data_IF_551590887423
#
_entry.id   IF_551590887423
#
_cell.length_a   1.000
_cell.length_b   1.000
_cell.length_c   1.000
_cell.angle_alpha   90.00
_cell.angle_beta   90.00
_cell.angle_gamma   90.00
#
_symmetry.space_group_name_H-M   'P 1'
#
loop_
_entity.id
_entity.type
_entity.pdbx_description
1 polymer ?
#
# COMPACT_ATOMS: atom_id res chain seq x y z
N UNK A 1 6.71 12.86 0.87
CA UNK A 1 4.59 12.37 -0.03
C UNK A 1 3.89 13.13 1.12
N UNK A 2 2.79 13.39 0.86
CA UNK A 2 1.60 14.19 1.84
C UNK A 2 0.56 13.15 2.20
N UNK A 3 0.63 11.42 1.06
CA UNK A 3 -0.45 10.57 1.64
C UNK A 3 0.05 9.28 2.34
N UNK A 4 -0.21 8.70 2.39
CA UNK A 4 -0.18 7.41 3.18
C UNK A 4 -0.20 6.08 2.24
N UNK A 5 0.69 5.65 1.63
CA UNK A 5 0.50 5.22 0.14
C UNK A 5 0.80 3.50 0.62
N UNK A 6 1.42 3.46 1.36
CA UNK A 6 2.14 1.71 1.65
C UNK A 6 1.89 1.69 3.60
N UNK A 7 0.80 0.66 3.77
CA UNK A 7 1.22 0.18 5.05
C UNK A 7 1.14 -1.25 4.52
N UNK A 8 2.50 -1.72 5.81
CA UNK A 8 3.09 -2.99 5.96
C UNK A 8 2.91 -3.51 7.64
N UNK A 9 2.58 -4.60 7.81
CA UNK A 9 2.25 -5.31 9.11
C UNK A 9 3.32 -6.39 9.18
N UNK A 10 3.07 -6.82 9.88
CA UNK A 10 4.07 -8.31 9.60
C UNK A 10 3.58 -9.71 8.64
N UNK A 11 2.27 -9.59 8.65
CA UNK A 11 1.09 -10.40 7.51
C UNK A 11 0.95 -9.93 6.28
N UNK A 12 0.94 -8.35 5.99
CA UNK A 12 0.39 -7.74 4.97
C UNK A 12 0.84 -6.67 4.77
N UNK A 13 1.41 -6.45 3.20
CA UNK A 13 1.31 -5.04 2.11
C UNK A 13 0.08 -4.65 2.01
N UNK A 14 -0.14 -3.33 2.37
CA UNK A 14 -1.39 -2.67 1.76
C UNK A 14 -0.57 -1.45 1.06
N UNK A 15 -0.96 -1.49 -0.30
CA UNK A 15 -0.63 -0.46 -0.86
C UNK A 15 -1.70 0.54 -1.72
N UNK A 16 -1.82 1.96 -1.43
CA UNK A 16 -3.40 2.60 -2.06
C UNK A 16 -2.79 3.47 -2.98
N UNK A 17 -3.57 3.59 -4.21
CA UNK A 17 -3.08 4.18 -4.99
C UNK A 17 -4.14 5.40 -5.16
N UNK A 18 -4.33 6.87 -5.18
CA UNK A 18 -4.63 7.98 -5.01
C UNK A 18 -5.16 8.86 -6.32
N UNK A 19 -6.40 9.31 -6.40
CA UNK A 19 -6.78 10.42 -7.72
C UNK A 19 -5.90 11.11 -7.52
N UNK A 20 -5.21 11.45 -8.76
CA UNK A 20 -4.04 12.36 -8.85
C UNK A 20 -4.72 14.16 -8.83
N UNK A 21 -3.43 14.41 -7.76
CA UNK A 21 -3.92 16.26 -7.02
C UNK A 21 -4.68 16.02 -6.17
N UNK A 22 -5.41 14.44 -5.64
CA UNK A 22 -6.02 14.62 -4.48
C UNK A 22 -5.44 13.70 -3.67
N UNK A 23 -6.84 14.05 -2.38
CA UNK A 23 -6.27 12.59 -0.96
C UNK A 23 -7.75 11.30 -1.22
N UNK A 24 -8.08 11.54 -2.46
CA UNK A 24 -9.21 10.37 -2.37
C UNK A 24 -8.48 9.88 -2.90
N UNK A 25 -8.72 8.27 -2.14
CA UNK A 25 -8.37 6.72 -2.76
C UNK A 25 -8.83 6.43 -3.59
N UNK A 26 -8.33 5.75 -4.36
CA UNK A 26 -8.58 4.99 -5.97
C UNK A 26 -9.03 3.66 -5.89
N UNK A 27 -7.54 2.65 -5.47
CA UNK A 27 -7.38 1.46 -5.28
C UNK A 27 -6.58 1.29 -4.06
N UNK A 28 -6.96 -0.04 -3.43
CA UNK A 28 -6.16 -0.98 -2.60
C UNK A 28 -5.65 -2.13 -3.53
N UNK A 29 -4.39 -2.68 -2.96
CA UNK A 29 -3.45 -3.58 -3.36
C UNK A 29 -2.92 -4.18 -2.09
N UNK A 30 -3.72 -5.40 -1.62
CA UNK A 30 -2.85 -6.23 -0.73
C UNK A 30 -2.29 -7.14 -1.23
N UNK A 31 -0.96 -7.36 -0.57
CA UNK A 31 0.14 -8.34 -0.91
C UNK A 31 0.11 -9.39 0.24
N UNK A 32 0.59 -10.54 0.58
CA UNK A 32 1.01 -11.46 1.47
C UNK A 32 2.23 -11.10 1.68
N UNK A 33 2.31 -10.52 3.05
CA UNK A 33 3.70 -10.67 3.71
C UNK A 33 4.13 -11.46 4.10
N UNK A 34 3.89 -12.79 4.83
CA UNK A 34 4.19 -13.90 4.95
C UNK A 34 4.92 -14.86 4.10
N UNK A 35 5.19 -14.37 3.00
CA UNK A 35 6.60 -14.74 1.76
C UNK A 35 7.43 -14.16 1.59
N UNK A 36 8.17 -13.22 2.15
CA UNK A 36 9.16 -12.67 2.16
C UNK A 36 9.85 -14.20 2.53
N UNK A 37 9.83 -15.04 3.56
CA UNK A 37 10.52 -16.00 3.61
C UNK A 37 10.52 -17.23 2.82
N UNK A 38 9.10 -16.89 1.87
CA UNK A 38 9.16 -17.92 1.14
C UNK A 38 9.50 -17.42 -0.81
N UNK A 39 9.62 -16.48 -0.48
CA UNK A 39 10.25 -15.67 -1.99
C UNK A 39 12.11 -15.91 -1.94
N UNK A 40 12.40 -16.09 -0.85
CA UNK A 40 13.89 -16.62 -1.39
C UNK A 40 14.06 -17.58 -2.11
N UNK A 41 13.44 -17.86 -3.22
CA UNK A 41 13.61 -18.96 -4.38
C UNK A 41 15.42 -19.49 -4.01
N UNK A 42 15.53 -20.72 -3.85
CA UNK A 42 16.70 -21.26 -3.75
C UNK A 42 17.45 -21.09 -5.55
N UNK A 43 18.39 -20.54 -5.34
CA UNK A 43 19.29 -20.49 -6.43
C UNK A 43 19.90 -22.14 -6.78
N UNK A 44 19.29 -21.66 -8.03
CA UNK A 44 19.29 -23.36 -8.97
C UNK A 44 20.91 -23.83 -7.86
N UNK A 45 21.98 -23.07 -8.07
CA UNK A 45 23.23 -23.56 -7.11
C UNK A 45 23.25 -23.68 -5.93
N UNK A 46 22.48 -22.84 -5.09
CA UNK A 46 22.11 -23.19 -3.60
C UNK A 46 21.45 -24.94 -3.47
N UNK A 47 20.30 -24.70 -4.02
CA UNK A 47 19.89 -26.30 -4.37
C UNK A 47 21.04 -27.13 -4.28
N UNK A 48 21.58 -27.30 -6.01
CA UNK A 48 22.54 -28.49 -5.91
C UNK A 48 23.41 -28.20 -5.11
N UNK A 49 23.68 -27.46 -4.45
CA UNK A 49 25.12 -27.62 -3.35
C UNK A 49 24.32 -28.13 -2.01
N UNK A 50 23.09 -27.97 -2.26
CA UNK A 50 22.27 -28.94 -0.73
C UNK A 50 22.07 -30.26 -0.92
N UNK A 51 21.15 -30.40 -2.23
CA UNK A 51 21.01 -32.18 -2.28
C UNK A 51 22.42 -32.90 -2.69
N UNK A 52 23.62 -31.89 -3.05
CA UNK A 52 24.69 -33.40 -3.20
C UNK A 52 25.19 -33.41 -2.12
N UNK A 53 24.42 -32.97 -0.99
CA UNK A 53 25.56 -33.53 0.49
C UNK A 53 24.74 -35.04 1.37
N UNK A 54 24.69 -35.71 0.64
CA UNK A 54 24.82 -37.14 1.56
C UNK A 54 25.08 -37.87 2.65
N UNK A 55 26.08 -36.51 3.23
CA UNK A 55 26.67 -36.96 4.28
C UNK A 55 26.62 -35.68 5.40
N UNK A 56 25.48 -34.66 5.07
CA UNK A 56 25.53 -33.53 5.83
C UNK A 56 26.19 -32.50 5.88
N UNK A 57 27.80 -32.57 4.68
CA UNK A 57 28.72 -31.46 4.76
C UNK A 57 28.48 -31.14 3.49
N UNK A 58 28.00 -30.22 3.24
CA UNK A 58 27.48 -29.10 2.21
C UNK A 58 28.73 -28.98 1.20
N UNK A 59 28.40 -29.26 0.12
CA UNK A 59 29.51 -29.02 -1.46
C UNK A 59 29.59 -27.96 -1.75
N UNK A 60 30.79 -27.19 -1.36
CA UNK A 60 31.00 -25.75 -1.88
C UNK A 60 31.32 -25.51 -3.28
N UNK A 61 30.49 -24.84 -4.07
CA UNK A 61 31.12 -24.88 -5.36
C UNK A 61 32.12 -23.56 -5.66
N UNK A 62 32.95 -23.78 -6.50
CA UNK A 62 34.10 -22.55 -6.64
C UNK A 62 32.62 -21.23 -7.14
N UNK A 63 33.32 -20.00 -6.92
CA UNK A 63 32.55 -19.18 -7.09
C UNK A 63 31.93 -19.09 -8.77
N UNK A 64 33.10 -19.39 -9.58
CA UNK A 64 33.22 -19.31 -11.02
C UNK A 64 31.65 -20.24 -11.18
N UNK A 65 31.69 -21.51 -10.97
CA UNK A 65 30.29 -22.37 -11.24
C UNK A 65 29.35 -21.93 -10.75
N UNK A 66 29.35 -21.51 -9.43
CA UNK A 66 27.91 -20.77 -9.17
C UNK A 66 27.12 -19.45 -10.64
N UNK A 67 28.56 -18.25 -10.50
CA UNK A 67 27.83 -17.61 -11.77
C UNK A 67 27.55 -18.53 -12.79
N UNK A 68 28.21 -19.25 -13.34
CA UNK A 68 27.52 -20.19 -14.45
C UNK A 68 26.48 -20.66 -14.01
N UNK A 69 26.03 -20.97 -12.90
CA UNK A 69 24.71 -21.73 -12.96
C UNK A 69 23.90 -20.76 -12.82
N UNK A 70 23.93 -19.67 -12.31
CA UNK A 70 22.82 -18.71 -11.81
C UNK A 70 22.60 -17.65 -13.59
N UNK A 71 23.71 -17.68 -13.94
CA UNK A 71 23.05 -17.30 -15.56
C UNK A 71 22.64 -18.39 -16.16
N UNK A 72 22.75 -19.60 -16.31
CA UNK A 72 21.85 -20.41 -16.77
C UNK A 72 20.47 -20.58 -16.47
N UNK A 73 20.30 -20.16 -14.96
CA UNK A 73 18.44 -20.38 -14.40
C UNK A 73 18.25 -19.30 -15.19
N UNK A 74 18.91 -17.75 -15.34
CA UNK A 74 18.75 -16.87 -15.90
C UNK A 74 17.95 -16.83 -17.33
N UNK A 75 19.08 -17.54 -18.28
CA UNK A 75 18.72 -18.33 -19.78
C UNK A 75 17.52 -18.82 -19.53
N UNK A 76 17.39 -19.85 -18.82
CA UNK A 76 16.31 -20.97 -19.18
C UNK A 76 14.92 -20.28 -18.10
N UNK A 77 15.03 -19.38 -16.69
CA UNK A 77 13.51 -18.47 -16.96
C UNK A 77 13.16 -17.38 -18.45
N UNK A 78 14.03 -17.18 -18.50
CA UNK A 78 14.16 -15.75 -20.11
C UNK A 78 13.57 -16.68 -20.87
N UNK A 79 13.35 -18.53 -20.87
CA UNK A 79 13.50 -19.50 -22.30
C UNK A 79 14.08 -19.14 -23.27
N UNK A 80 15.27 -19.07 -22.91
CA UNK A 80 16.85 -18.20 -24.07
C UNK A 80 17.77 -18.64 -23.53
N UNK A 81 18.13 -20.11 -23.42
CA UNK A 81 19.44 -20.74 -23.78
C UNK A 81 20.34 -20.60 -24.59
N UNK A 82 21.38 -20.16 -24.32
CA UNK A 82 22.40 -19.80 -25.44
C UNK A 82 23.03 -21.18 -26.08
N UNK A 83 23.79 -20.84 -26.90
CA UNK A 83 24.13 -22.32 -27.35
C UNK A 83 25.45 -22.58 -26.74
N UNK A 84 26.45 -21.92 -25.91
CA UNK A 84 27.42 -21.95 -25.01
C UNK A 84 26.54 -22.65 -23.86
N UNK A 85 25.99 -21.98 -23.47
CA UNK A 85 25.42 -22.92 -22.15
C UNK A 85 24.69 -24.36 -23.02
N UNK A 86 24.16 -24.25 -23.79
CA UNK A 86 23.86 -26.07 -24.40
C UNK A 86 25.02 -26.64 -24.61
N UNK A 87 25.85 -26.24 -24.98
CA UNK A 87 27.10 -27.15 -25.36
C UNK A 87 27.99 -27.80 -23.70
N UNK A 88 27.69 -26.96 -22.55
CA UNK A 88 28.50 -26.89 -21.73
C UNK A 88 27.80 -27.69 -20.45
N UNK A 89 26.58 -28.13 -20.85
CA UNK A 89 25.06 -29.33 -20.62
C UNK A 89 25.54 -30.16 -21.11
N UNK A 90 25.44 -30.19 -22.10
CA UNK A 90 25.90 -31.88 -22.74
C UNK A 90 27.09 -32.15 -22.70
N UNK A 91 28.26 -31.44 -22.21
CA UNK A 91 29.44 -31.87 -21.82
C UNK A 91 29.65 -32.21 -20.33
N UNK A 92 28.77 -31.70 -19.76
CA UNK A 92 27.85 -32.15 -18.06
C UNK A 92 26.99 -34.05 -18.11
N UNK A 93 26.84 -33.95 -19.48
CA UNK A 93 25.65 -35.12 -19.40
C UNK A 93 24.20 -34.51 -18.82
N UNK A 94 24.00 -33.35 -19.13
CA UNK A 94 22.42 -32.87 -19.00
C UNK A 94 22.21 -32.03 -19.76
N UNK A 95 20.42 -32.03 -19.38
CA UNK A 95 19.84 -31.44 -19.97
C UNK A 95 19.06 -30.10 -19.57
N UNK A 96 18.92 -28.98 -20.80
CA UNK A 96 17.85 -27.94 -20.65
C UNK A 96 16.53 -27.83 -19.86
N UNK A 97 15.89 -29.45 -20.19
CA UNK A 97 14.40 -29.71 -19.56
C UNK A 97 14.77 -30.23 -18.40
N UNK A 98 15.85 -31.16 -17.96
CA UNK A 98 16.19 -32.14 -16.78
C UNK A 98 16.41 -30.62 -15.93
N UNK A 99 17.65 -29.98 -15.66
CA UNK A 99 17.63 -28.54 -14.89
C UNK A 99 16.42 -27.82 -15.10
N UNK A 100 15.51 -27.21 -15.43
CA UNK A 100 14.36 -26.94 -15.62
C UNK A 100 13.11 -27.38 -14.83
N UNK A 101 13.52 -28.23 -14.64
CA UNK A 101 12.73 -29.47 -13.89
C UNK A 101 12.59 -29.10 -12.34
N UNK A 102 14.59 -29.05 -12.15
CA UNK A 102 14.78 -28.44 -10.90
C UNK A 102 15.02 -27.00 -10.69
N UNK A 103 14.38 -26.52 -11.12
CA UNK A 103 14.48 -24.72 -11.07
C UNK A 103 13.21 -24.48 -9.77
N UNK A 104 13.07 -24.07 -9.08
CA UNK A 104 11.90 -23.40 -8.33
C UNK A 104 11.07 -22.22 -8.63
N UNK A 105 10.31 -22.50 -9.49
CA UNK A 105 8.95 -21.60 -9.68
C UNK A 105 8.86 -20.10 -8.99
N UNK A 106 9.08 -19.17 -9.66
CA UNK A 106 8.97 -18.24 -9.03
C UNK A 106 7.66 -17.69 -8.42
N UNK A 107 7.53 -17.37 -6.95
CA UNK A 107 6.75 -17.18 -6.25
C UNK A 107 6.09 -16.06 -6.17
N UNK A 108 5.00 -15.84 -7.41
CA UNK A 108 3.95 -14.55 -6.90
C UNK A 108 3.04 -14.33 -6.35
N UNK A 109 3.42 -13.57 -5.06
CA UNK A 109 2.28 -13.43 -4.02
C UNK A 109 0.97 -13.37 -4.88
N UNK A 110 -0.45 -13.68 -4.60
CA UNK A 110 -1.37 -13.39 -4.80
C UNK A 110 -1.63 -12.10 -4.34
N UNK A 111 -1.91 -10.92 -5.24
CA UNK A 111 -2.74 -9.79 -4.85
C UNK A 111 -4.54 -9.61 -4.86
N UNK A 112 -4.81 -9.26 -3.99
CA UNK A 112 -5.90 -8.57 -3.36
C UNK A 112 -5.90 -7.06 -4.04
N UNK A 113 -7.17 -6.71 -5.18
CA UNK A 113 -7.04 -5.18 -5.66
C UNK A 113 -8.44 -5.14 -5.00
N UNK A 114 -9.04 -4.02 -4.53
CA UNK A 114 -9.92 -3.44 -4.33
C UNK A 114 -10.10 -2.29 -4.47
N UNK A 115 -11.31 -1.79 -5.11
CA UNK A 115 -11.73 -0.52 -5.61
C UNK A 115 -12.34 0.71 -4.69
N UNK A 116 -11.81 1.77 -4.04
CA UNK A 116 -12.29 2.23 -2.99
C UNK A 116 -13.82 3.21 -3.88
N UNK A 117 -14.80 3.34 -3.36
CA UNK A 117 -16.29 3.99 -2.93
C UNK A 117 -16.05 4.85 -2.14
N UNK A 118 -15.97 5.87 -3.10
CA UNK A 118 -16.03 7.28 -1.80
C UNK A 118 -17.53 8.01 -1.97
N UNK A 119 -17.45 9.28 -0.97
CA UNK A 119 -18.04 9.99 -1.08
C UNK A 119 -17.47 11.34 -1.94
N UNK A 120 -18.51 12.45 -2.31
CA UNK A 120 -17.61 13.36 -3.13
C UNK A 120 -16.76 14.57 -2.19
N UNK A 121 -15.99 14.08 -0.90
CA UNK A 121 -15.37 14.72 -0.17
C UNK A 121 -13.68 13.46 -0.43
N UNK A 122 -13.96 12.54 -0.85
CA UNK A 122 -12.71 11.48 -0.88
C UNK A 122 -13.41 10.71 -0.05
N UNK A 123 -14.54 10.62 1.27
CA UNK A 123 -14.20 9.98 2.37
C UNK A 123 -14.28 8.44 1.88
N UNK A 124 -13.83 7.71 2.04
CA UNK A 124 -14.34 5.99 1.80
C UNK A 124 -15.45 5.32 2.39
N UNK A 125 -16.34 4.98 1.58
CA UNK A 125 -18.04 4.20 2.01
C UNK A 125 -17.86 2.92 1.54
N UNK A 126 -16.84 2.64 0.63
CA UNK A 126 -16.99 1.23 0.21
C UNK A 126 -16.06 0.34 -0.14
N UNK A 127 -15.66 -0.42 -0.10
CA UNK A 127 -13.79 -1.67 -0.76
C UNK A 127 -14.88 -2.95 -1.84
N UNK A 128 -14.66 -2.51 -3.06
CA UNK A 128 -15.53 -3.23 -3.96
C UNK A 128 -14.19 -4.22 -4.44
N UNK A 129 -14.32 -5.46 -4.03
CA UNK A 129 -13.39 -6.45 -4.72
C UNK A 129 -13.49 -6.68 -5.83
N UNK A 130 -12.53 -7.20 -6.86
CA UNK A 130 -12.29 -7.73 -8.52
C UNK A 130 -13.82 -8.51 -8.70
N UNK A 131 -14.26 -9.40 -7.80
CA UNK A 131 -15.95 -9.63 -8.56
C UNK A 131 -17.06 -9.40 -8.23
N UNK A 132 -16.77 -7.85 -7.85
CA UNK A 132 -17.63 -7.16 -7.78
C UNK A 132 -18.54 -7.21 -6.36
N UNK A 133 -18.10 -7.58 -5.66
CA UNK A 133 -18.22 -7.71 -4.02
C UNK A 133 -18.23 -6.59 -3.13
N UNK A 134 -19.02 -6.22 -2.05
CA UNK A 134 -18.64 -5.49 -1.38
C UNK A 134 -17.99 -6.20 -0.06
N UNK A 135 -16.58 -5.96 -0.56
CA UNK A 135 -15.42 -6.90 0.92
C UNK A 135 -15.64 -5.75 2.04
N UNK A 136 -15.97 -4.45 2.67
CA UNK A 136 -16.36 -3.60 3.84
C UNK A 136 -16.93 -2.37 3.11
N UNK A 137 -17.86 -1.80 4.01
CA UNK A 137 -18.83 -0.88 3.48
C UNK A 137 -18.78 0.31 5.00
N UNK A 138 -19.06 1.28 5.32
CA UNK A 138 -19.40 1.96 6.36
C UNK A 138 -20.25 2.93 6.07
N UNK A 139 -20.83 3.56 7.35
CA UNK A 139 -21.72 4.87 7.24
C UNK A 139 -21.09 5.64 8.15
N UNK A 140 -21.53 6.93 7.48
CA UNK A 140 -20.80 8.27 8.56
C UNK A 140 -21.66 9.61 8.66
N UNK A 141 -21.38 9.95 9.50
CA UNK A 141 -21.86 11.36 10.06
C UNK A 141 -21.31 12.64 8.99
N UNK A 142 -21.93 14.12 9.32
CA UNK A 142 -21.30 15.01 8.15
C UNK A 142 -19.80 14.98 8.87
N UNK A 143 -19.71 15.34 10.00
CA UNK A 143 -17.92 15.21 10.74
C UNK A 143 -17.34 13.91 10.51
N UNK A 144 -17.45 13.09 9.98
CA UNK A 144 -16.92 11.66 9.41
C UNK A 144 -17.05 10.84 10.78
N UNK A 145 -17.48 10.57 12.05
CA UNK A 145 -17.99 9.82 12.97
C UNK A 145 -18.20 8.92 11.97
N UNK A 146 -17.99 7.46 12.52
CA UNK A 146 -18.04 5.83 11.98
C UNK A 146 -19.61 6.00 12.46
N UNK A 147 -20.99 5.78 12.11
CA UNK A 147 -22.00 5.15 12.82
C UNK A 147 -22.61 3.75 12.53
N UNK A 148 -21.47 3.49 11.36
CA UNK A 148 -22.25 1.57 10.96
C UNK A 148 -20.73 1.45 10.39
N UNK A 149 -20.78 -0.14 10.14
CA UNK A 149 -19.70 -0.75 9.50
C UNK A 149 -19.84 -2.33 9.07
N UNK A 150 -19.87 -2.68 8.08
CA UNK A 150 -19.71 -4.11 7.45
C UNK A 150 -18.75 -4.39 7.14
N UNK A 151 -17.71 -5.08 7.41
CA UNK A 151 -16.68 -5.83 7.69
C UNK A 151 -16.51 -7.25 7.68
N UNK A 152 -17.33 -8.17 7.53
CA UNK A 152 -17.13 -9.65 7.18
C UNK A 152 -16.11 -10.53 6.81
N UNK A 153 -15.12 -9.65 6.25
CA UNK A 153 -13.84 -10.10 5.39
C UNK A 153 -12.49 -9.33 6.82
N UNK A 154 -13.01 -8.56 7.93
CA UNK A 154 -11.92 -8.26 8.81
C UNK A 154 -10.74 -7.75 7.33
N UNK A 155 -11.54 -6.70 6.85
CA UNK A 155 -10.43 -5.52 5.94
C UNK A 155 -9.86 -4.55 6.65
N UNK A 156 -8.79 -4.43 6.90
CA UNK A 156 -8.20 -3.19 7.72
C UNK A 156 -7.96 -2.14 6.73
N UNK A 157 -9.05 -1.22 7.05
CA UNK A 157 -9.72 0.04 6.47
C UNK A 157 -9.55 1.46 7.18
N UNK A 158 -8.16 2.34 7.35
CA UNK A 158 -8.09 3.33 8.40
C UNK A 158 -8.32 4.53 8.06
N UNK A 159 -8.45 4.67 6.68
CA UNK A 159 -9.20 5.76 5.96
C UNK A 159 -10.39 6.43 6.55
N UNK A 160 -10.39 8.15 6.35
CA UNK A 160 -11.64 8.75 7.17
C UNK A 160 -11.57 9.76 6.29
N UNK A 161 -11.95 11.00 6.28
CA UNK A 161 -11.85 12.07 5.51
C UNK A 161 -10.98 12.33 4.98
N UNK A 162 -10.22 12.69 4.23
CA UNK A 162 -8.96 13.27 3.17
C UNK A 162 -8.04 13.47 3.95
N UNK A 163 -6.89 12.71 4.24
CA UNK A 163 -5.94 13.26 5.48
C UNK A 163 -5.93 12.69 6.56
N UNK A 164 -6.94 11.96 7.00
CA UNK A 164 -7.28 11.48 8.21
C UNK A 164 -7.12 9.39 7.96
N UNK A 165 -6.75 9.63 9.49
CA UNK A 165 -6.47 7.80 9.67
C UNK A 165 -7.12 7.52 11.19
N UNK A 166 -7.78 6.45 11.37
CA UNK A 166 -8.55 6.23 12.19
C UNK A 166 -7.05 5.09 13.24
N UNK A 167 -6.94 5.75 14.55
CA UNK A 167 -6.59 5.11 15.75
C UNK A 167 -7.38 4.35 16.26
N UNK A 168 -7.07 2.66 16.33
CA UNK A 168 -7.48 1.87 16.85
C UNK A 168 -7.54 2.23 18.67
N UNK A 169 -6.42 2.53 18.92
CA UNK A 169 -5.93 2.56 19.83
C UNK A 169 -6.57 3.99 20.92
N UNK A 170 -6.58 5.08 20.36
CA UNK A 170 -7.60 6.09 20.64
C UNK A 170 -8.83 6.40 20.38
N UNK A 171 -8.99 5.97 19.45
CA UNK A 171 -10.56 6.61 18.86
C UNK A 171 -10.58 7.45 18.08
N UNK A 172 -9.14 8.04 18.20
CA UNK A 172 -9.23 9.31 17.37
C UNK A 172 -8.66 9.12 16.01
N UNK A 173 -8.56 10.25 15.07
CA UNK A 173 -8.68 10.21 14.01
C UNK A 173 -6.82 11.19 13.52
N UNK A 174 -5.89 10.58 13.63
CA UNK A 174 -4.73 11.41 12.93
C UNK A 174 -4.53 11.80 12.02
N UNK A 175 -4.89 13.17 11.63
CA UNK A 175 -4.75 14.28 10.46
C UNK A 175 -3.59 14.69 10.24
N UNK A 176 -2.39 14.20 10.22
CA UNK A 176 -1.10 14.57 9.94
C UNK A 176 -0.18 15.64 11.03
N UNK A 177 -0.80 16.51 11.06
CA UNK A 177 -0.10 17.27 12.30
C UNK A 177 -0.71 17.57 13.74
N UNK A 178 -2.32 16.99 13.76
CA UNK A 178 -3.21 17.22 13.97
C UNK A 178 -3.89 15.99 14.83
N UNK A 179 -4.23 15.27 15.95
CA UNK A 179 -5.51 14.72 15.84
C UNK A 179 -6.96 15.28 16.13
N UNK A 180 -7.90 14.61 15.58
CA UNK A 180 -9.53 14.88 15.28
C UNK A 180 -10.06 14.18 16.46
N UNK A 181 -10.98 14.71 16.86
CA UNK A 181 -12.49 13.69 17.93
C UNK A 181 -13.08 13.89 16.91
N UNK A 182 -13.36 12.55 16.02
CA UNK A 182 -14.75 12.84 15.34
C UNK A 182 -15.87 12.81 15.84
N UNK A 183 -16.11 12.72 17.47
CA UNK A 183 -17.39 12.96 18.20
C UNK A 183 -17.80 14.39 18.97
N UNK A 184 -16.78 14.99 18.97
CA UNK A 184 -16.75 16.30 19.19
C UNK A 184 -16.75 17.25 17.69
N UNK A 185 -16.19 16.70 16.64
CA UNK A 185 -16.07 17.37 15.44
C UNK A 185 -15.11 18.55 15.27
N UNK A 186 -13.80 18.45 16.18
CA UNK A 186 -12.80 18.98 16.56
C UNK A 186 -11.47 18.65 16.24
N UNK A 187 -10.20 19.19 16.34
CA UNK A 187 -8.98 18.84 17.37
C UNK A 187 -8.97 18.93 18.05
N UNK A 188 -7.94 17.98 18.93
CA UNK A 188 -7.58 18.22 19.73
C UNK A 188 -6.41 18.56 20.68
N UNK A 189 -5.55 18.98 19.65
CA UNK A 189 -4.72 19.93 19.77
C UNK A 189 -4.46 20.97 19.28
N UNK A 190 -3.68 22.15 19.63
CA UNK A 190 -3.50 23.36 18.93
C UNK A 190 -2.93 23.64 17.87
N UNK A 191 -3.65 24.82 16.58
CA UNK A 191 -3.61 24.75 15.20
C UNK A 191 -1.86 24.98 15.32
N UNK A 192 -1.02 24.11 14.54
CA UNK A 192 0.42 24.24 14.59
C UNK A 192 0.90 25.84 14.14
N UNK A 193 0.19 26.51 13.10
CA UNK A 193 0.72 27.98 12.49
C UNK A 193 -0.62 28.77 13.09
N UNK A 194 -0.88 28.18 14.49
CA UNK A 194 -1.83 29.50 15.17
C UNK A 194 -2.88 30.07 14.50
N UNK A 195 -3.28 31.63 15.24
CA UNK A 195 -4.31 32.03 14.27
C UNK A 195 -4.22 32.12 12.41
N UNK A 196 -3.25 31.87 12.05
CA UNK A 196 -3.35 31.93 10.72
C UNK A 196 -4.06 30.85 9.80
N UNK A 197 -4.65 29.79 10.59
CA UNK A 197 -5.53 28.48 10.20
C UNK A 197 -6.67 29.22 11.16
N UNK A 198 -6.87 30.15 11.39
CA UNK A 198 -7.91 31.04 12.06
C UNK A 198 -8.22 30.87 13.22
N UNK A 199 -9.22 31.62 14.26
CA UNK A 199 -9.10 32.25 15.70
C UNK A 199 -9.65 31.10 16.41
N UNK A 200 -9.93 30.12 16.04
CA UNK A 200 -10.00 28.97 16.51
C UNK A 200 -9.19 27.83 16.21
N UNK A 201 -7.95 27.95 17.18
CA UNK A 201 -7.04 26.80 16.94
C UNK A 201 -7.29 25.52 16.92
N UNK A 202 -8.70 25.01 17.67
CA UNK A 202 -9.12 23.64 17.48
C UNK A 202 -10.06 23.05 16.50
N UNK A 203 -10.19 24.39 15.27
CA UNK A 203 -11.24 23.99 14.26
C UNK A 203 -10.98 23.35 13.69
N UNK A 204 -11.96 22.16 13.12
CA UNK A 204 -12.18 21.27 11.80
C UNK A 204 -13.32 22.57 10.90
N UNK A 205 -13.01 22.17 9.80
CA UNK A 205 -13.50 23.31 8.91
C UNK A 205 -15.59 23.43 9.39
N UNK A 206 -15.54 24.17 9.28
CA UNK A 206 -17.43 24.58 10.10
C UNK A 206 -18.22 23.58 8.63
N UNK A 207 -18.11 23.59 7.52
CA UNK A 207 -18.64 23.01 6.45
C UNK A 207 -17.98 21.59 6.33
N UNK A 208 -18.24 20.69 7.17
CA UNK A 208 -17.39 19.35 6.59
C UNK A 208 -18.26 18.64 5.63
N UNK A 209 -18.94 19.20 4.68
CA UNK A 209 -19.66 18.85 3.74
C UNK A 209 -18.91 18.84 2.51
N UNK A 210 -18.42 20.77 2.38
CA UNK A 210 -17.68 21.10 1.47
C UNK A 210 -16.38 21.58 1.45
N UNK A 211 -15.72 21.18 2.77
CA UNK A 211 -14.61 22.05 3.04
C UNK A 211 -14.00 20.70 3.59
N UNK A 212 -12.56 20.65 3.54
CA UNK A 212 -11.60 19.69 4.63
C UNK A 212 -10.32 19.83 4.66
N UNK A 213 -9.34 19.28 5.85
CA UNK A 213 -8.72 19.93 5.65
C UNK A 213 -7.56 18.40 5.66
N UNK A 214 -6.98 18.52 5.05
CA UNK A 214 -5.97 17.01 4.46
C UNK A 214 -4.84 16.77 5.23
N UNK A 215 -4.13 18.22 5.88
CA UNK A 215 -3.02 18.20 6.24
C UNK A 215 -3.09 18.52 7.58
N UNK A 216 -4.49 18.93 8.35
CA UNK A 216 -4.39 19.15 9.90
C UNK A 216 -4.22 20.26 10.00
N UNK A 217 -3.79 21.75 8.87
CA UNK A 217 -3.23 22.97 9.18
C UNK A 217 -4.33 23.93 8.70
N UNK A 218 -4.62 24.01 7.27
CA UNK A 218 -5.59 25.03 6.01
C UNK A 218 -6.81 23.83 5.86
N UNK A 219 -7.67 24.88 5.94
CA UNK A 219 -8.72 24.65 4.81
C UNK A 219 -9.13 24.27 3.56
N UNK A 220 -9.46 23.39 2.99
CA UNK A 220 -9.42 23.47 1.25
C UNK A 220 -10.98 23.25 0.99
N UNK A 221 -11.53 23.98 0.13
CA UNK A 221 -12.52 23.93 -0.50
C UNK A 221 -12.26 22.13 -1.39
N UNK A 222 -13.43 21.66 -1.70
CA UNK A 222 -13.55 20.35 -2.26
C UNK A 222 -14.10 20.92 -3.09
N UNK A 223 -13.32 20.74 -4.13
CA UNK A 223 -14.06 21.03 -5.85
C UNK A 223 -14.32 19.69 -6.38
N UNK A 224 -15.53 19.16 -6.44
CA UNK A 224 -15.83 18.02 -7.36
C UNK A 224 -15.80 17.98 -8.75
N UNK A 225 -14.84 18.26 -9.61
CA UNK A 225 -14.54 18.35 -11.08
C UNK A 225 -13.91 18.84 -11.70
N UNK A 226 -12.48 18.21 -11.64
CA UNK A 226 -11.27 19.12 -12.60
C UNK A 226 -10.76 20.21 -12.39
N UNK A 227 -10.71 21.33 -11.14
CA UNK A 227 -10.72 22.39 -10.78
C UNK A 227 -9.70 22.39 -9.75
N UNK A 228 -8.78 23.09 -9.81
CA UNK A 228 -7.88 23.67 -8.92
C UNK A 228 -8.15 23.89 -7.03
N UNK A 229 -7.08 23.16 -6.31
CA UNK A 229 -7.37 23.12 -4.77
C UNK A 229 -7.40 24.95 -4.75
N UNK A 230 -8.61 25.56 -3.99
CA UNK A 230 -7.79 26.91 -3.36
C UNK A 230 -7.92 26.45 -1.71
N UNK A 231 -6.66 27.23 -1.46
CA UNK A 231 -6.87 26.88 -0.01
C UNK A 231 -7.82 28.02 0.72
N UNK A 232 -8.65 28.19 1.84
CA UNK A 232 -9.17 28.91 2.29
C UNK A 232 -8.63 29.29 3.08
N UNK A 233 -7.48 30.50 3.54
CA UNK A 233 -7.27 31.26 4.56
C UNK A 233 -7.85 31.89 5.09
N UNK A 234 -8.46 31.74 6.58
CA UNK A 234 -9.52 32.59 7.40
C UNK A 234 -9.25 33.37 7.76
N UNK A 235 -8.95 34.14 6.82
CA UNK A 235 -8.75 35.57 7.10
C UNK A 235 -9.81 36.71 6.26
N UNK A 236 -10.89 36.80 7.27
CA UNK A 236 -11.86 37.85 6.87
C UNK A 236 -11.19 39.34 6.75
N UNK A 237 -10.59 40.00 5.13
CA UNK A 237 -11.04 41.05 5.29
C UNK A 237 -9.25 41.66 4.47
N UNK A 238 -9.03 41.24 3.14
CA UNK A 238 -8.11 42.02 1.96
C UNK A 238 -9.09 41.48 0.90
N UNK A 239 -10.09 42.67 0.70
CA UNK A 239 -10.25 42.86 -0.21
C UNK A 239 -9.65 44.07 -0.82
N UNK A 240 -8.76 44.88 -1.24
CA UNK A 240 -8.29 46.18 -1.79
C UNK A 240 -8.37 45.81 -3.47
#
# INVERSE_FOLDING_TARGET
GDRLTTVQTDTTRIQTVYQPGSFAPLIRIETDNGEREKAQCRSLAEKIQQEGSEDGHGVVFPAELVGLLDRLEGEIRANCVSSESRQWLAQCGLTVERLAAQIEPVYLPERKIHLYHCDHRGLPLALISEDGNTAWSAEYDEWGNQLNEENPHHVYQPYRLPGQQHDEESGLYYNRHRYYDPLQGRYITPDPIGLRGGWNMYQYPLNPIQVIDPMGLDAIENMTSGGLIYAVSGVPGLIA
#
